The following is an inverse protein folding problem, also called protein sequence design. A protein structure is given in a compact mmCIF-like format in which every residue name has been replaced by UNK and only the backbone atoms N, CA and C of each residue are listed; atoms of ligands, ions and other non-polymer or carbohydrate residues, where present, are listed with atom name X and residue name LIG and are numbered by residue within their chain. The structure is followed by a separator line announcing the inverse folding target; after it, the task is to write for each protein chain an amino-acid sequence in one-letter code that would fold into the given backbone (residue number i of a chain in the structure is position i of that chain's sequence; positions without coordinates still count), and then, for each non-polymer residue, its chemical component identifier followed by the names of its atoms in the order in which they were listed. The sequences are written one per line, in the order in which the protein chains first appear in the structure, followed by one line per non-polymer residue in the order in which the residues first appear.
data_IF_968093585466
#
_entry.id   IF_968093585466
#
_cell.length_a   1.000
_cell.length_b   1.000
_cell.length_c   1.000
_cell.angle_alpha   90.00
_cell.angle_beta   90.00
_cell.angle_gamma   90.00
#
_symmetry.space_group_name_H-M   'P 1'
#
loop_
_entity.id
_entity.type
_entity.pdbx_description
1 polymer ?
#
# COMPACT_ATOMS: atom_id res chain seq x y z
N UNK A 1 -14.08 -3.53 -11.38
CA UNK A 1 -13.33 -2.97 -12.48
C UNK A 1 -12.01 -2.65 -11.99
N UNK A 2 -11.09 -3.56 -12.09
CA UNK A 2 -9.78 -3.41 -11.68
C UNK A 2 -8.99 -2.09 -12.89
N UNK A 3 -8.99 -0.96 -11.75
CA UNK A 3 -8.51 0.09 -12.41
C UNK A 3 -6.80 0.33 -13.11
N UNK A 4 -7.30 -0.50 -14.26
CA UNK A 4 -5.59 -0.95 -14.92
C UNK A 4 -4.83 1.23 -15.05
N UNK A 5 -4.04 0.93 -14.38
CA UNK A 5 -3.37 2.40 -14.18
C UNK A 5 -1.72 2.13 -15.18
N UNK A 6 -2.17 2.10 -16.23
CA UNK A 6 -1.05 1.73 -17.58
C UNK A 6 0.23 2.84 -17.08
N UNK A 7 0.55 3.22 -16.14
CA UNK A 7 1.56 3.57 -15.64
C UNK A 7 2.10 4.37 -14.18
N UNK A 8 1.50 3.69 -13.20
CA UNK A 8 1.76 3.73 -11.90
C UNK A 8 3.09 3.27 -11.34
N UNK A 9 4.11 4.14 -11.09
CA UNK A 9 5.26 3.97 -10.31
C UNK A 9 5.12 4.35 -9.00
N UNK A 10 6.04 3.83 -8.50
CA UNK A 10 5.87 4.26 -6.54
C UNK A 10 7.51 3.52 -6.34
N UNK A 11 8.16 4.61 -5.17
CA UNK A 11 9.63 4.50 -4.44
C UNK A 11 8.56 2.85 -3.88
N UNK A 12 9.53 1.74 -4.37
CA UNK A 12 9.33 0.79 -3.55
C UNK A 12 10.62 0.32 -2.67
N UNK A 13 10.21 -0.46 -1.50
CA UNK A 13 11.38 -0.71 -0.50
C UNK A 13 11.16 -1.92 -0.15
N UNK A 14 11.98 -2.78 -0.45
CA UNK A 14 11.82 -4.53 0.12
C UNK A 14 12.36 -4.35 2.01
N UNK A 15 11.56 -4.94 2.29
CA UNK A 15 11.31 -5.11 3.75
C UNK A 15 11.74 -6.03 4.49
N UNK A 16 11.86 -6.00 5.39
CA UNK A 16 11.83 -7.44 6.40
C UNK A 16 11.51 -6.66 7.87
N UNK A 17 10.63 -6.02 7.82
CA UNK A 17 10.04 -5.32 9.21
C UNK A 17 8.73 -6.23 9.85
N UNK A 18 9.20 -6.45 10.95
CA UNK A 18 8.32 -7.33 11.35
C UNK A 18 7.32 -6.14 12.45
N UNK A 19 6.11 -6.57 12.36
CA UNK A 19 4.82 -5.66 12.85
C UNK A 19 3.99 -6.49 13.75
N UNK A 20 3.15 -6.07 14.25
CA UNK A 20 1.97 -6.90 15.07
C UNK A 20 0.62 -6.66 14.33
N UNK A 21 -0.10 -7.62 13.76
CA UNK A 21 -1.00 -7.61 13.16
C UNK A 21 -2.52 -7.40 14.12
N UNK A 22 -4.07 -6.83 13.67
CA UNK A 22 -4.78 -6.52 14.35
C UNK A 22 -5.20 -7.99 15.13
N UNK A 23 -5.05 -9.63 14.85
CA UNK A 23 -4.92 -10.52 15.50
C UNK A 23 -3.78 -10.92 16.73
N UNK A 24 -2.97 -9.69 16.91
CA UNK A 24 -1.77 -9.87 17.80
C UNK A 24 -0.35 -10.59 17.32
N UNK A 25 -0.11 -11.28 16.23
CA UNK A 25 0.32 -12.10 15.80
C UNK A 25 1.10 -11.39 14.99
N UNK A 26 2.42 -11.77 14.96
CA UNK A 26 3.95 -11.15 14.08
C UNK A 26 3.99 -11.35 13.09
N UNK A 27 4.06 -10.66 12.00
CA UNK A 27 4.25 -10.77 10.51
C UNK A 27 5.13 -9.79 10.00
N UNK A 28 6.17 -10.41 9.08
CA UNK A 28 6.82 -10.09 8.53
C UNK A 28 6.08 -9.07 6.79
N UNK A 29 6.30 -7.92 7.44
CA UNK A 29 5.87 -6.91 5.52
C UNK A 29 7.53 -7.57 4.78
N UNK A 30 6.78 -7.98 3.76
CA UNK A 30 7.96 -7.95 2.90
C UNK A 30 7.85 -6.99 1.87
N UNK A 31 7.63 -5.80 1.78
CA UNK A 31 7.40 -4.24 1.29
C UNK A 31 6.72 -3.20 1.74
N UNK A 32 7.17 -2.11 1.46
CA UNK A 32 6.43 -0.75 1.32
C UNK A 32 6.43 0.16 -0.04
N UNK A 33 4.90 0.10 -0.60
CA UNK A 33 4.92 1.14 -2.12
C UNK A 33 4.87 1.85 -1.35
N UNK A 34 5.57 3.11 -2.46
CA UNK A 34 5.09 4.59 -2.17
C UNK A 34 4.70 5.45 -3.10
N UNK A 35 3.57 5.71 -3.37
CA UNK A 35 2.92 6.38 -4.56
C UNK A 35 2.59 7.70 -4.17
N UNK A 36 2.59 9.01 -5.17
CA UNK A 36 2.84 9.69 -4.96
C UNK A 36 0.95 10.08 -5.20
N UNK A 37 0.59 11.10 -4.25
CA UNK A 37 -1.03 11.16 -4.51
C UNK A 37 -1.41 10.33 -3.99
N UNK A 38 -2.84 10.20 -4.32
CA UNK A 38 -4.08 9.48 -3.92
C UNK A 38 -4.04 8.89 -5.41
N UNK A 39 -3.56 7.03 -4.81
CA UNK A 39 -3.88 5.92 -6.13
C UNK A 39 -5.45 5.39 -6.28
N UNK A 40 -5.99 5.72 -5.43
CA UNK A 40 -7.77 5.23 -5.28
C UNK A 40 -8.75 6.10 -4.91
N UNK A 41 -8.74 7.46 -5.15
CA UNK A 41 -9.41 8.20 -4.53
C UNK A 41 -11.01 7.67 -4.43
N UNK A 42 -11.50 6.90 -5.23
CA UNK A 42 -12.65 6.47 -4.92
C UNK A 42 -13.16 5.72 -3.32
N UNK A 43 -12.02 4.71 -3.09
CA UNK A 43 -12.25 4.21 -1.76
C UNK A 43 -11.16 5.22 -0.39
N UNK A 44 -12.26 5.52 0.70
CA UNK A 44 -11.64 6.24 1.76
C UNK A 44 -10.32 5.32 2.57
N UNK A 45 -10.19 4.06 2.53
CA UNK A 45 -9.90 3.28 3.09
C UNK A 45 -9.13 1.75 2.44
N UNK A 46 -8.39 2.08 2.44
CA UNK A 46 -7.50 0.58 1.27
C UNK A 46 -7.01 -0.80 2.46
N UNK A 47 -7.70 -1.62 3.11
CA UNK A 47 -7.44 -2.57 3.88
C UNK A 47 -7.40 -4.00 3.30
N UNK A 48 -7.36 -4.06 1.82
CA UNK A 48 -7.16 -5.30 1.32
C UNK A 48 -6.75 -5.68 -0.08
N UNK A 49 -6.61 -6.17 -0.81
CA UNK A 49 -6.08 -6.21 -1.96
C UNK A 49 -4.69 -7.11 -2.37
N UNK A 50 -4.24 -7.01 -4.01
CA UNK A 50 -2.98 -7.81 -4.41
C UNK A 50 -2.49 -7.07 -5.37
N UNK A 51 -1.22 -7.03 -5.05
CA UNK A 51 -0.18 -6.24 -6.08
C UNK A 51 0.81 -7.10 -6.76
N UNK A 52 1.42 -7.19 -7.44
CA UNK A 52 2.62 -7.68 -8.53
C UNK A 52 3.91 -7.15 -8.04
N UNK A 53 4.92 -6.74 -8.00
CA UNK A 53 6.15 -6.13 -7.65
C UNK A 53 7.42 -7.15 -8.44
N UNK A 54 7.85 -6.50 -9.25
CA UNK A 54 8.73 -7.79 -10.09
C UNK A 54 8.71 -8.85 -9.78
N UNK A 55 7.10 -9.32 -10.65
CA UNK A 55 6.33 -10.66 -10.98
C UNK A 55 6.41 -11.41 -9.70
N UNK A 56 6.45 -10.79 -8.74
CA UNK A 56 5.99 -11.47 -7.44
C UNK A 56 4.67 -10.88 -7.16
N UNK A 57 3.38 -11.95 -7.01
CA UNK A 57 2.55 -11.38 -5.94
C UNK A 57 2.34 -11.19 -4.52
N UNK A 58 1.84 -10.07 -4.04
CA UNK A 58 1.91 -9.83 -2.57
C UNK A 58 0.80 -9.43 -1.77
N UNK A 59 0.63 -9.63 -0.59
CA UNK A 59 -0.77 -8.87 -0.44
C UNK A 59 -0.85 -7.91 0.09
N UNK A 60 -2.10 -6.90 -0.15
CA UNK A 60 -2.19 -5.80 0.74
C UNK A 60 -2.57 -6.16 2.23
N UNK A 61 -1.48 -5.71 3.13
CA UNK A 61 -1.87 -5.46 4.67
C UNK A 61 -2.35 -4.52 4.96
N UNK A 62 -2.10 -3.23 4.84
CA UNK A 62 -2.99 -2.04 5.20
C UNK A 62 -2.30 -1.03 3.83
N UNK A 63 -3.38 -0.10 3.79
CA UNK A 63 -3.00 0.90 2.70
C UNK A 63 -3.26 2.20 4.11
N UNK A 64 -2.56 3.45 4.01
CA UNK A 64 -2.29 4.32 4.57
C UNK A 64 -2.10 5.64 3.20
N UNK A 65 -3.55 6.27 3.49
CA UNK A 65 -3.51 7.61 2.44
C UNK A 65 -2.92 9.17 3.26
N UNK A 66 -1.57 9.37 3.59
CA UNK A 66 -0.93 10.40 3.74
C UNK A 66 -1.75 11.71 3.72
N UNK A 67 -3.23 11.98 4.51
CA UNK A 67 -3.65 13.17 4.06
C UNK A 67 -3.08 14.53 4.63
N UNK A 68 -3.12 15.39 3.86
CA UNK A 68 -2.56 16.51 4.68
C UNK A 68 -3.54 17.22 4.75
N UNK A 69 -3.64 19.07 5.93
CA UNK A 69 -4.67 19.46 6.81
C UNK A 69 -5.56 20.12 6.11
N UNK A 70 -5.20 20.44 4.34
CA UNK A 70 -6.35 20.84 3.59
C UNK A 70 -7.23 19.55 2.62
N UNK A 71 -7.06 18.22 3.06
CA UNK A 71 -8.02 16.79 2.45
C UNK A 71 -7.07 16.46 1.39
N UNK A 72 -6.28 17.07 1.22
CA UNK A 72 -5.75 16.24 -0.06
C UNK A 72 -4.53 15.42 0.56
N UNK A 73 -4.37 14.09 -0.03
CA UNK A 73 -3.32 13.14 -0.36
C UNK A 73 -1.96 13.80 -0.60
N UNK A 74 -0.82 13.52 0.14
CA UNK A 74 0.45 13.37 -0.04
C UNK A 74 1.24 12.60 -0.74
N UNK A 75 0.82 11.02 -0.28
CA UNK A 75 0.85 9.63 -1.18
C UNK A 75 0.71 9.33 -0.22
N UNK A 76 0.55 7.56 -1.40
CA UNK A 76 -0.44 6.77 -0.51
C UNK A 76 0.65 5.28 -0.34
N UNK A 77 0.77 4.80 0.68
CA UNK A 77 1.59 4.04 1.18
C UNK A 77 1.06 2.59 1.39
N UNK A 78 1.50 1.67 0.63
CA UNK A 78 0.74 -0.06 0.76
C UNK A 78 1.90 -0.37 1.67
N UNK A 79 1.39 -0.87 2.69
CA UNK A 79 2.51 -2.43 3.47
C UNK A 79 2.10 -3.59 2.69
N UNK A 80 3.08 -4.55 2.54
CA UNK A 80 2.93 -6.05 1.78
C UNK A 80 3.14 -6.92 2.44
N UNK A 81 2.64 -7.96 2.43
CA UNK A 81 3.16 -9.08 3.35
C UNK A 81 3.09 -10.39 1.82
#
# INVERSE_FOLDING_TARGET
MAAELNDLKCNYQDSAKMIMNTEQKLVQLSGIAMFPGDICPELPVISSGAVVVFGAERTIMQGIKARNPDGTVNYTELRLV
#
